data_IF_310188691241
#
_entry.id   IF_310188691241
#
_cell.length_a   1.000
_cell.length_b   1.000
_cell.length_c   1.000
_cell.angle_alpha   90.00
_cell.angle_beta   90.00
_cell.angle_gamma   90.00
#
_symmetry.space_group_name_H-M   'P 1'
#
loop_
_entity.id
_entity.type
_entity.pdbx_description
1 polymer ?
#
# COMPACT_ATOMS: atom_id res chain seq x y z
N UNK A 1 13.39 13.99 14.25
CA UNK A 1 11.79 14.43 13.69
C UNK A 1 11.29 13.44 12.79
N UNK A 2 10.15 12.68 13.41
CA UNK A 2 9.41 11.59 12.66
C UNK A 2 9.33 11.88 11.26
N UNK A 3 9.37 11.42 10.41
CA UNK A 3 9.01 12.06 8.75
C UNK A 3 7.18 11.74 9.53
N UNK A 4 6.57 12.88 8.92
CA UNK A 4 5.01 12.99 8.71
C UNK A 4 4.75 12.00 7.46
N UNK A 5 4.60 10.23 7.78
CA UNK A 5 4.31 9.49 6.98
C UNK A 5 2.54 9.47 6.75
N UNK A 6 2.56 10.10 5.71
CA UNK A 6 1.39 10.19 4.89
C UNK A 6 0.28 8.89 5.07
N UNK A 7 -0.64 8.87 6.29
CA UNK A 7 -1.29 7.71 6.62
C UNK A 7 -2.58 7.99 5.19
N UNK A 8 -3.26 6.75 4.97
CA UNK A 8 -4.23 6.87 3.84
C UNK A 8 -5.14 5.70 5.30
N UNK A 9 -5.90 6.27 4.68
CA UNK A 9 -7.66 4.79 5.00
C UNK A 9 -7.42 3.95 3.95
N UNK A 10 -7.88 2.65 4.34
CA UNK A 10 -7.74 1.60 3.55
C UNK A 10 -9.18 0.67 3.62
N UNK A 11 -10.04 0.43 3.12
CA UNK A 11 -10.90 -0.31 3.20
C UNK A 11 -10.33 -1.56 2.68
N UNK A 12 -10.75 -2.79 3.91
CA UNK A 12 -10.57 -4.35 3.96
C UNK A 12 -11.85 -4.55 3.47
N UNK A 13 -11.81 -5.78 2.51
CA UNK A 13 -13.00 -6.44 2.26
C UNK A 13 -13.12 -7.62 2.90
N UNK A 14 -14.62 -8.31 2.97
CA UNK A 14 -14.74 -9.61 3.63
C UNK A 14 -13.74 -10.54 3.23
N UNK A 15 -13.08 -10.81 2.28
CA UNK A 15 -11.90 -11.74 1.50
C UNK A 15 -10.80 -11.10 1.86
N UNK A 16 -10.64 -10.36 2.98
CA UNK A 16 -8.94 -9.67 2.65
C UNK A 16 -8.39 -8.86 1.88
N UNK A 17 -9.12 -8.40 0.85
CA UNK A 17 -9.06 -7.45 -0.30
C UNK A 17 -8.48 -6.01 0.51
N UNK A 18 -7.92 -5.44 -0.26
CA UNK A 18 -7.40 -3.94 0.25
C UNK A 18 -7.66 -2.94 -0.95
N UNK A 19 -8.63 -1.88 -0.93
CA UNK A 19 -8.69 -0.97 -1.53
C UNK A 19 -7.99 0.00 -1.50
N UNK A 20 -6.58 0.35 -2.08
CA UNK A 20 -6.22 1.28 -2.41
C UNK A 20 -6.20 2.30 -3.17
N UNK A 21 -6.26 3.96 -2.37
CA UNK A 21 -7.17 4.74 -3.07
C UNK A 21 -6.38 5.24 -4.28
N UNK A 22 -7.08 5.66 -5.21
CA UNK A 22 -6.09 5.80 -6.32
C UNK A 22 -5.28 6.77 -6.89
N UNK A 23 -5.52 7.90 -5.96
CA UNK A 23 -4.30 8.96 -5.88
C UNK A 23 -2.77 7.80 -5.11
N UNK A 24 -3.55 7.02 -4.53
CA UNK A 24 -1.72 6.20 -4.14
C UNK A 24 -1.46 5.58 -5.15
N UNK A 25 -2.05 4.65 -6.22
CA UNK A 25 -1.55 4.21 -6.96
C UNK A 25 -1.18 4.86 -8.35
N UNK A 26 -1.41 5.99 -8.24
CA UNK A 26 -0.80 7.43 -9.26
C UNK A 26 0.18 7.71 -8.70
N UNK A 27 0.64 7.95 -7.35
CA UNK A 27 1.65 8.36 -6.69
C UNK A 27 2.83 7.18 -6.79
N UNK A 28 2.28 6.19 -6.78
CA UNK A 28 3.71 5.03 -6.66
C UNK A 28 3.79 4.57 -7.93
N UNK A 29 2.96 4.89 -8.82
CA UNK A 29 3.25 4.49 -10.22
C UNK A 29 3.12 3.19 -10.27
N UNK A 30 1.94 2.93 -9.46
CA UNK A 30 1.10 0.91 -9.38
C UNK A 30 0.61 0.80 -10.61
N UNK A 31 0.92 0.23 -12.04
CA UNK A 31 0.13 -0.23 -13.00
C UNK A 31 -0.97 -1.88 -12.42
N UNK A 32 -2.14 -2.01 -12.92
CA UNK A 32 -2.67 -3.02 -13.09
C UNK A 32 -1.61 -4.12 -13.17
N UNK A 33 -1.60 -5.13 -12.50
CA UNK A 33 -0.56 -6.50 -12.78
C UNK A 33 0.87 -5.98 -11.93
N UNK A 34 1.19 -5.06 -11.17
CA UNK A 34 2.39 -4.61 -10.61
C UNK A 34 2.05 -5.43 -9.48
N UNK A 35 3.10 -6.52 -9.38
CA UNK A 35 3.79 -7.49 -8.17
C UNK A 35 4.20 -6.27 -6.76
N UNK A 36 3.17 -6.35 -5.60
CA UNK A 36 3.65 -5.74 -4.54
C UNK A 36 4.09 -6.71 -3.43
N UNK A 37 4.87 -6.14 -2.53
CA UNK A 37 5.29 -6.62 -1.25
C UNK A 37 4.53 -6.33 0.04
N UNK A 38 3.95 -6.88 0.86
CA UNK A 38 3.83 -7.09 1.83
C UNK A 38 4.42 -7.36 3.03
N UNK A 39 5.24 -6.04 3.56
CA UNK A 39 5.58 -6.61 5.18
C UNK A 39 5.16 -5.89 6.74
N UNK A 40 4.91 -6.68 7.55
CA UNK A 40 4.38 -6.49 8.88
C UNK A 40 5.39 -5.95 9.38
N UNK A 41 4.95 -5.01 10.07
CA UNK A 41 5.79 -3.67 11.10
C UNK A 41 4.59 -3.36 12.15
N UNK A 42 6.01 -2.99 13.00
CA UNK A 42 5.22 -3.02 14.32
C UNK A 42 4.55 -1.46 14.29
N UNK A 43 4.81 -0.99 12.94
CA UNK A 43 3.24 0.30 13.05
C UNK A 43 1.96 -0.28 12.13
N UNK A 44 2.30 -1.45 11.61
CA UNK A 44 1.35 -2.15 10.63
C UNK A 44 1.76 -2.84 9.71
N UNK A 45 0.97 -2.21 8.44
CA UNK A 45 1.70 -3.02 7.19
C UNK A 45 2.52 -2.32 6.27
N UNK A 46 3.54 -2.42 5.55
CA UNK A 46 4.14 -2.02 4.39
C UNK A 46 3.89 -2.28 3.50
N UNK A 47 4.02 -1.95 2.01
CA UNK A 47 3.13 -1.97 0.85
C UNK A 47 4.65 -1.29 0.35
N UNK A 48 5.21 -2.06 -0.62
CA UNK A 48 6.33 -1.50 -1.63
C UNK A 48 6.26 -2.48 -2.86
N UNK A 49 6.72 -1.60 -4.17
CA UNK A 49 7.23 -2.93 -5.14
C UNK A 49 7.99 -4.00 -5.60
N UNK A 50 7.58 -5.04 -5.50
CA UNK A 50 8.13 -6.35 -5.68
C UNK A 50 9.23 -6.39 -7.11
N UNK A 51 10.45 -7.04 -7.04
CA UNK A 51 11.04 -7.13 -8.20
C UNK A 51 10.54 -7.35 -9.39
N UNK A 52 11.26 -7.30 -10.32
CA UNK A 52 10.23 -7.55 -12.04
C UNK A 52 10.38 -9.01 -12.46
#
# INVERSE_FOLDING_TARGET
MFEDVDQFEAVVGADGSITVPKLLLERQRWAPGTRLLIEETDDGILITTGPA
#
